data_IF_085492627756
#
_entry.id   IF_085492627756
#
_cell.length_a   1.000
_cell.length_b   1.000
_cell.length_c   1.000
_cell.angle_alpha   90.00
_cell.angle_beta   90.00
_cell.angle_gamma   90.00
#
_symmetry.space_group_name_H-M   'P 1'
#
loop_
_entity.id
_entity.type
_entity.pdbx_description
1 polymer ?
#
# COMPACT_ATOMS: atom_id res chain seq x y z
N UNK A 1 -7.94 1.11 19.21
CA UNK A 1 -8.25 -0.17 18.39
C UNK A 1 -8.60 0.10 16.76
N UNK A 2 -7.40 0.20 15.84
CA UNK A 2 -7.97 0.15 14.47
C UNK A 2 -8.07 -1.41 14.15
N UNK A 3 -9.55 -2.03 13.86
CA UNK A 3 -10.33 -2.49 13.49
C UNK A 3 -8.83 -3.19 12.00
N UNK A 4 -8.99 -4.47 12.05
CA UNK A 4 -8.31 -4.86 10.95
C UNK A 4 -9.27 -4.89 10.00
N UNK A 5 -8.84 -3.91 8.99
CA UNK A 5 -9.58 -3.78 7.42
C UNK A 5 -10.14 -4.73 6.62
N UNK A 6 -11.14 -5.02 7.03
CA UNK A 6 -11.55 -6.99 6.14
C UNK A 6 -10.70 -6.21 4.37
N UNK A 7 -9.92 -7.10 4.31
CA UNK A 7 -8.97 -7.09 2.63
C UNK A 7 -9.77 -6.89 2.07
N UNK A 8 -11.35 -7.35 1.82
CA UNK A 8 -12.46 -7.13 0.60
C UNK A 8 -12.93 -5.76 0.52
N UNK A 9 -12.79 -5.23 1.81
CA UNK A 9 -13.16 -3.62 1.92
C UNK A 9 -12.44 -2.50 1.56
N UNK A 10 -10.76 -3.13 1.40
CA UNK A 10 -9.96 -2.02 0.91
C UNK A 10 -9.69 -1.36 -1.08
N UNK A 11 -9.46 -0.57 -0.79
CA UNK A 11 -9.52 0.41 -1.90
C UNK A 11 -8.14 0.42 -2.75
N UNK A 12 -7.97 -0.62 -3.83
CA UNK A 12 -6.97 -0.83 -4.18
C UNK A 12 -6.51 0.79 -4.88
N UNK A 13 -7.38 1.77 -5.47
CA UNK A 13 -6.84 3.51 -5.37
C UNK A 13 -6.60 4.04 -4.34
N UNK A 14 -7.11 3.64 -3.62
CA UNK A 14 -6.93 4.37 -1.60
C UNK A 14 -5.45 3.91 -1.36
N UNK A 15 -5.12 2.53 -1.32
CA UNK A 15 -4.07 2.18 -0.80
C UNK A 15 -2.46 2.65 -1.80
N UNK A 16 -2.60 2.66 -3.22
CA UNK A 16 -1.93 3.63 -4.32
C UNK A 16 -1.67 4.94 -3.75
N UNK A 17 -2.73 5.48 -3.39
CA UNK A 17 -2.54 6.81 -2.80
C UNK A 17 -1.66 7.13 -1.61
N UNK A 18 -2.10 6.25 -0.80
CA UNK A 18 -1.14 5.89 0.33
C UNK A 18 0.52 5.86 0.36
N UNK A 19 0.39 5.14 -0.71
CA UNK A 19 1.75 4.42 -1.04
C UNK A 19 2.50 6.00 -1.36
N UNK A 20 2.03 7.05 -2.56
CA UNK A 20 2.19 7.79 -3.20
C UNK A 20 2.77 8.95 -2.04
N UNK A 21 1.82 9.20 -1.02
CA UNK A 21 1.81 9.63 -0.07
C UNK A 21 2.90 9.93 1.10
N UNK A 22 3.39 8.25 1.00
CA UNK A 22 4.31 7.42 1.43
C UNK A 22 5.86 8.39 0.93
N UNK A 23 6.09 8.53 -0.31
CA UNK A 23 7.07 9.04 -1.26
C UNK A 23 7.96 7.63 -1.79
N UNK A 24 6.76 6.42 -1.76
CA UNK A 24 7.94 5.40 -1.73
C UNK A 24 7.88 4.96 -3.20
N UNK A 25 9.03 4.38 -3.80
CA UNK A 25 8.98 3.68 -5.34
C UNK A 25 7.98 2.44 -5.41
N UNK A 26 7.45 2.02 -6.23
CA UNK A 26 6.54 0.61 -6.11
C UNK A 26 7.48 -0.33 -5.77
N UNK A 27 8.75 -0.61 -7.06
CA UNK A 27 9.79 -1.83 -6.30
C UNK A 27 9.81 -1.56 -4.73
N UNK A 28 10.77 -0.40 -4.66
CA UNK A 28 10.84 -0.38 -2.77
C UNK A 28 9.90 -0.84 -2.39
N UNK A 29 8.45 -0.48 -2.38
CA UNK A 29 7.26 -0.75 -1.63
C UNK A 29 6.77 -2.37 -1.57
N UNK A 30 6.79 -2.64 -2.79
CA UNK A 30 6.40 -4.00 -2.81
C UNK A 30 7.59 -5.20 -2.05
N UNK A 31 8.78 -4.80 -2.34
CA UNK A 31 9.31 -5.52 -1.58
C UNK A 31 9.04 -5.58 -0.02
N UNK A 32 9.33 -4.50 0.49
CA UNK A 32 8.36 -4.38 1.95
C UNK A 32 6.94 -4.79 2.09
N UNK A 33 6.34 -4.96 1.03
CA UNK A 33 4.62 -5.57 1.47
C UNK A 33 5.05 -7.40 1.09
N UNK A 34 6.31 -7.60 0.41
CA UNK A 34 6.16 -9.33 0.33
C UNK A 34 5.66 -9.35 -0.87
N UNK A 35 5.50 -8.95 -1.95
CA UNK A 35 4.52 -9.02 -3.04
C UNK A 35 5.49 -8.72 -4.39
N UNK A 36 5.64 -9.16 -5.37
CA UNK A 36 6.04 -8.45 -6.63
C UNK A 36 5.81 -7.58 -7.57
N UNK A 37 6.39 -6.77 -8.05
CA UNK A 37 6.16 -5.25 -8.45
C UNK A 37 4.71 -5.65 -9.38
N UNK A 38 4.93 -6.77 -9.95
CA UNK A 38 4.02 -6.84 -10.72
C UNK A 38 2.36 -6.98 -10.15
N UNK A 39 2.31 -7.82 -8.88
CA UNK A 39 1.41 -8.21 -8.58
C UNK A 39 0.70 -6.62 -7.83
N UNK A 40 1.74 -5.65 -7.57
CA UNK A 40 1.58 -4.75 -7.46
C UNK A 40 1.21 -3.71 -7.50
N UNK A 41 1.16 -3.58 -8.98
CA UNK A 41 1.10 -2.76 -10.06
C UNK A 41 -0.70 -3.29 -10.47
N UNK A 42 -0.81 -4.91 -10.77
CA UNK A 42 -1.71 -5.30 -11.02
C UNK A 42 -3.27 -4.64 -9.94
N UNK A 43 -2.54 -4.95 -8.74
CA UNK A 43 -3.68 -4.61 -7.79
C UNK A 43 -3.65 -3.09 -7.90
N UNK A 44 -3.23 -2.47 -8.02
CA UNK A 44 -3.11 -0.73 -8.06
C UNK A 44 -3.64 -0.39 -8.96
N UNK A 45 -3.81 -0.97 -10.22
CA UNK A 45 -4.44 -0.79 -11.30
C UNK A 45 -5.70 -1.16 -10.95
N UNK A 46 -6.07 -1.95 -10.37
CA UNK A 46 -7.76 -2.86 -10.41
C UNK A 46 -8.76 -1.29 -10.20
N UNK A 47 -9.72 -1.45 -11.40
CA UNK A 47 -10.98 -1.34 -11.56
C UNK A 47 -11.80 -0.90 -10.36
N UNK A 48 -12.57 -0.37 -9.60
CA UNK A 48 -13.29 -0.28 -8.60
C UNK A 48 -14.85 -1.66 -8.77
N UNK A 49 -14.61 -2.01 -10.09
CA UNK A 49 -16.30 -3.13 -10.39
C UNK A 49 -15.20 -4.31 -10.73
N UNK A 50 -13.74 -4.27 -10.25
CA UNK A 50 -12.99 -5.45 -10.86
C UNK A 50 -12.50 -6.05 -9.43
N UNK A 51 -12.54 -7.58 -8.95
CA UNK A 51 -11.98 -8.55 -8.46
C UNK A 51 -10.17 -8.35 -8.33
N UNK A 52 -9.86 -7.86 -7.11
CA UNK A 52 -8.64 -8.25 -6.44
C UNK A 52 -8.00 -9.61 -6.09
N UNK A 53 -6.72 -9.36 -5.72
CA UNK A 53 -6.22 -11.31 -4.59
C UNK A 53 -6.11 -10.15 -3.52
N UNK A 54 -6.95 -10.98 -2.73
CA UNK A 54 -6.88 -10.61 -1.26
C UNK A 54 -5.85 -10.64 -0.69
N UNK A 55 -5.07 -11.98 -1.05
CA UNK A 55 -3.96 -11.89 -0.38
C UNK A 55 -2.82 -10.93 -0.53
N UNK A 56 -2.67 -10.34 -1.77
CA UNK A 56 -1.78 -9.04 -2.37
C UNK A 56 -2.53 -7.98 -1.50
N UNK A 57 -3.76 -7.85 -1.56
CA UNK A 57 -4.25 -6.78 -1.05
C UNK A 57 -4.18 -6.43 0.75
N UNK A 58 -3.84 -7.96 1.58
CA UNK A 58 -3.42 -7.95 2.66
C UNK A 58 -2.26 -7.80 3.05
N UNK A 59 -1.06 -8.37 2.00
CA UNK A 59 0.00 -7.60 2.23
C UNK A 59 0.29 -6.60 2.05
N UNK A 60 0.22 -5.62 1.03
CA UNK A 60 0.08 -4.35 0.74
C UNK A 60 -0.34 -3.28 2.12
N UNK A 61 -1.55 -3.66 2.42
CA UNK A 61 -2.01 -3.02 3.39
C UNK A 61 -1.94 -3.01 4.66
N UNK A 62 -1.11 -4.04 5.29
CA UNK A 62 -0.49 -4.21 6.66
C UNK A 62 1.09 -3.46 5.99
N UNK A 63 1.65 -3.65 5.17
CA UNK A 63 3.08 -2.42 4.86
C UNK A 63 2.59 -1.34 4.76
N UNK A 64 1.53 -0.61 4.08
CA UNK A 64 1.02 0.26 4.71
C UNK A 64 1.15 1.24 5.95
N UNK A 65 0.01 0.66 6.67
CA UNK A 65 -0.07 0.77 7.76
C UNK A 65 1.01 0.55 8.89
N UNK A 66 2.26 -0.78 9.23
CA UNK A 66 3.62 -0.35 9.43
C UNK A 66 4.23 0.70 9.20
N UNK A 67 4.22 0.82 7.74
CA UNK A 67 5.41 2.10 7.42
C UNK A 67 4.48 3.58 7.68
N UNK A 68 3.12 3.93 7.59
CA UNK A 68 2.64 4.83 8.29
C UNK A 68 2.68 5.30 9.56
N UNK A 69 2.74 3.93 10.40
CA UNK A 69 3.25 4.25 11.95
C UNK A 69 4.25 4.88 12.07
N UNK A 70 5.06 3.99 11.29
CA UNK A 70 6.68 4.11 11.32
C UNK A 70 7.66 4.58 10.19
N UNK A 71 7.20 6.04 9.73
CA UNK A 71 7.47 6.46 8.67
C UNK A 71 9.15 6.39 8.51
N UNK A 72 9.84 5.81 7.79
CA UNK A 72 11.20 5.58 6.81
C UNK A 72 11.92 7.37 7.04
N UNK A 73 12.88 6.86 8.04
CA UNK A 73 14.03 8.75 8.06
C UNK A 73 14.26 9.19 6.71
N UNK A 74 13.73 8.81 5.73
CA UNK A 74 14.28 10.03 4.28
C UNK A 74 12.89 10.61 4.10
N UNK A 75 12.29 10.70 5.09
CA UNK A 75 10.82 11.44 4.87
C UNK A 75 10.90 12.98 5.35
N UNK A 76 12.12 13.96 4.99
CA UNK A 76 12.61 15.24 5.36
C UNK A 76 11.31 15.96 4.95
N UNK A 77 10.54 15.52 5.62
CA UNK A 77 9.51 17.33 5.91
C UNK A 77 10.79 18.36 6.32
N UNK A 78 10.56 19.05 4.80
CA UNK A 78 11.29 20.33 5.40
C UNK A 78 10.03 21.47 5.38
N UNK A 79 9.13 21.34 6.66
CA UNK A 79 8.83 22.62 7.17
C UNK A 79 9.65 24.39 6.54
N UNK A 80 8.92 24.97 5.95
CA UNK A 80 9.75 26.29 6.18
C UNK A 80 8.48 27.34 6.61
#
# INVERSE_FOLDING_TARGET
MTLPNDPSNRSPKGDHNRRLALGMDPDDFALKAGVTPEALHEYEATSPDHDFDITVANLVGAALERLEANPPASQKVSNR
#
